data_IF_716338144769
#
_entry.id   IF_716338144769
#
_cell.length_a   1.000
_cell.length_b   1.000
_cell.length_c   1.000
_cell.angle_alpha   90.00
_cell.angle_beta   90.00
_cell.angle_gamma   90.00
#
_symmetry.space_group_name_H-M   'P 1'
#
loop_
_entity.id
_entity.type
_entity.pdbx_description
1 polymer ?
#
# COMPACT_ATOMS: atom_id res chain seq x y z
N UNK A 1 -24.11 -4.26 13.35
CA UNK A 1 -23.08 -4.65 13.53
C UNK A 1 -22.17 -5.88 13.08
N UNK A 2 -21.43 -6.79 12.53
CA UNK A 2 -21.05 -7.72 11.66
C UNK A 2 -20.81 -9.11 12.81
N UNK A 3 -21.39 -10.47 12.69
CA UNK A 3 -21.23 -10.94 13.45
C UNK A 3 -21.07 -12.73 12.79
N UNK A 4 -20.17 -13.63 12.83
CA UNK A 4 -20.17 -14.82 12.09
C UNK A 4 -21.55 -15.62 12.91
N UNK A 5 -22.16 -16.55 12.30
CA UNK A 5 -23.78 -17.28 12.34
C UNK A 5 -23.58 -18.39 13.58
N UNK A 6 -24.41 -18.02 14.54
CA UNK A 6 -24.43 -18.44 15.94
C UNK A 6 -24.14 -17.60 17.54
N UNK A 7 -23.20 -16.15 16.84
CA UNK A 7 -22.45 -15.26 17.67
C UNK A 7 -23.28 -14.32 18.32
N UNK A 8 -24.04 -14.70 19.59
CA UNK A 8 -24.87 -14.23 20.41
C UNK A 8 -24.20 -12.96 21.15
N UNK A 9 -23.49 -12.63 21.17
CA UNK A 9 -22.66 -11.51 21.63
C UNK A 9 -23.11 -10.13 21.10
N UNK A 10 -23.52 -9.90 20.14
CA UNK A 10 -23.88 -9.05 19.30
C UNK A 10 -25.91 -8.91 19.64
N UNK A 11 -26.21 -9.40 20.30
CA UNK A 11 -28.12 -9.46 20.11
C UNK A 11 -28.37 -7.89 20.86
N UNK A 12 -27.55 -7.71 21.47
CA UNK A 12 -28.02 -5.47 21.86
C UNK A 12 -28.21 -5.17 20.91
N UNK A 13 -27.47 -5.14 19.43
CA UNK A 13 -27.26 -4.51 18.70
C UNK A 13 -28.68 -4.24 17.89
N UNK A 14 -28.99 -2.73 17.30
CA UNK A 14 -30.29 -2.75 16.59
C UNK A 14 -30.03 -3.30 15.49
N UNK A 15 -28.69 -3.75 14.40
CA UNK A 15 -28.87 -4.60 13.39
C UNK A 15 -27.56 -5.64 13.66
N UNK A 16 -27.47 -6.75 13.01
CA UNK A 16 -26.64 -7.51 13.02
C UNK A 16 -27.00 -8.33 11.51
N UNK A 17 -25.34 -7.81 10.44
CA UNK A 17 -25.20 -8.83 9.51
C UNK A 17 -24.49 -10.16 10.03
N UNK A 18 -25.33 -11.27 9.60
CA UNK A 18 -24.73 -12.31 9.71
C UNK A 18 -23.55 -12.77 8.60
N UNK A 19 -22.61 -13.24 9.03
CA UNK A 19 -21.88 -13.87 8.12
C UNK A 19 -21.16 -15.17 8.56
N UNK A 20 -21.24 -16.47 6.92
CA UNK A 20 -21.11 -17.85 7.35
C UNK A 20 -19.92 -18.05 8.33
N UNK A 21 -19.43 -18.92 8.77
CA UNK A 21 -19.03 -19.73 9.98
C UNK A 21 -17.69 -20.06 8.79
N UNK A 22 -16.53 -19.71 9.08
CA UNK A 22 -15.25 -19.61 8.70
C UNK A 22 -14.09 -19.86 9.60
N UNK A 23 -13.11 -20.61 8.99
CA UNK A 23 -11.79 -20.95 10.04
C UNK A 23 -11.63 -19.30 10.69
N UNK A 24 -11.23 -19.86 11.86
CA UNK A 24 -11.13 -18.36 12.91
C UNK A 24 -10.15 -17.78 12.41
N UNK A 25 -9.13 -17.91 11.60
CA UNK A 25 -8.05 -17.13 11.45
C UNK A 25 -8.32 -16.36 9.29
N UNK A 26 -9.49 -16.72 9.49
CA UNK A 26 -9.96 -16.16 7.43
C UNK A 26 -11.19 -15.71 8.44
N UNK A 27 -11.81 -15.37 9.16
CA UNK A 27 -12.90 -14.78 9.94
C UNK A 27 -12.99 -13.30 9.44
N UNK A 28 -12.01 -12.63 10.17
CA UNK A 28 -11.93 -11.38 9.47
C UNK A 28 -12.35 -10.79 7.76
N UNK A 29 -12.20 -11.65 7.04
CA UNK A 29 -12.03 -11.32 5.55
C UNK A 29 -13.60 -11.48 5.13
N UNK A 30 -14.34 -12.53 5.69
CA UNK A 30 -15.96 -11.95 5.76
C UNK A 30 -16.65 -10.71 6.37
N UNK A 31 -16.08 -10.55 7.38
CA UNK A 31 -16.40 -9.22 7.94
C UNK A 31 -16.06 -8.05 7.24
N UNK A 32 -15.01 -8.26 6.41
CA UNK A 32 -14.04 -7.00 5.73
C UNK A 32 -15.09 -6.48 4.41
N UNK A 33 -15.29 -7.83 4.03
CA UNK A 33 -16.13 -8.18 2.57
C UNK A 33 -17.76 -7.06 2.95
N UNK A 34 -18.22 -8.14 3.75
CA UNK A 34 -19.73 -7.25 4.29
C UNK A 34 -19.97 -5.63 4.83
N UNK A 35 -19.07 -5.21 5.23
CA UNK A 35 -18.29 -4.03 5.69
C UNK A 35 -18.05 -2.99 4.52
N UNK A 36 -17.41 -3.69 3.81
CA UNK A 36 -17.35 -2.96 2.59
C UNK A 36 -18.50 -2.62 1.37
N UNK A 37 -19.50 -3.83 1.27
CA UNK A 37 -20.37 -4.09 0.76
C UNK A 37 -21.47 -2.89 1.42
N UNK A 38 -21.32 -3.23 2.62
CA UNK A 38 -22.38 -2.47 2.93
C UNK A 38 -22.42 -0.82 2.99
N UNK A 39 -20.93 -0.22 3.17
CA UNK A 39 -20.82 1.20 3.16
C UNK A 39 -20.96 1.27 1.80
N UNK A 40 -20.66 0.71 0.43
CA UNK A 40 -21.31 0.81 -0.98
C UNK A 40 -21.97 1.03 -0.80
N UNK A 41 -23.32 0.28 -0.86
CA UNK A 41 -24.45 -0.02 -0.80
C UNK A 41 -25.14 1.54 0.05
N UNK A 42 -24.47 2.13 0.59
CA UNK A 42 -25.00 2.69 1.67
C UNK A 42 -24.40 4.30 0.79
N UNK A 43 -23.51 4.01 0.42
CA UNK A 43 -22.92 5.40 -0.70
C UNK A 43 -24.11 5.44 -1.57
N UNK A 44 -24.27 4.55 -2.33
CA UNK A 44 -25.26 4.53 -3.12
C UNK A 44 -27.05 5.37 -2.66
N UNK A 45 -27.21 4.68 -1.81
CA UNK A 45 -28.13 5.47 -1.24
C UNK A 45 -28.46 6.98 -0.87
N UNK A 46 -26.84 7.48 -0.18
CA UNK A 46 -27.12 8.77 -0.28
C UNK A 46 -26.82 9.68 -1.54
N UNK A 47 -26.12 9.04 -2.68
CA UNK A 47 -26.01 9.34 -4.28
C UNK A 47 -27.56 9.47 -4.94
N UNK A 48 -28.13 8.54 -4.14
CA UNK A 48 -29.91 8.35 -4.73
C UNK A 48 -30.29 9.81 -4.27
N UNK A 49 -30.16 9.64 -3.30
CA UNK A 49 -31.36 11.39 -3.13
C UNK A 49 -30.78 12.42 -3.30
N UNK A 50 -29.82 12.84 -3.97
CA UNK A 50 -29.56 13.89 -4.61
C UNK A 50 -30.46 13.94 -6.64
N UNK A 51 -31.06 12.60 -6.59
CA UNK A 51 -31.71 12.59 -7.71
C UNK A 51 -32.41 14.14 -8.18
N UNK A 52 -33.74 14.14 -7.32
CA UNK A 52 -34.33 15.22 -7.50
C UNK A 52 -33.76 16.21 -7.97
N UNK A 53 -32.44 16.92 -6.94
CA UNK A 53 -31.64 18.05 -7.37
C UNK A 53 -31.03 18.32 -9.23
N UNK A 54 -30.45 17.17 -9.53
CA UNK A 54 -30.35 16.67 -10.47
C UNK A 54 -30.93 17.19 -11.66
N UNK A 55 -32.37 16.65 -11.79
CA UNK A 55 -33.89 16.61 -12.27
C UNK A 55 -33.67 17.81 -12.44
N UNK A 56 -33.78 18.89 -11.15
CA UNK A 56 -34.08 20.02 -11.01
C UNK A 56 -33.05 20.93 -11.76
N UNK A 57 -31.71 20.53 -11.83
CA UNK A 57 -30.62 21.39 -12.83
C UNK A 57 -31.03 20.75 -14.47
N UNK A 58 -31.65 19.67 -14.35
CA UNK A 58 -31.72 19.47 -16.09
C UNK A 58 -32.99 20.78 -16.30
N UNK A 59 -33.76 20.75 -15.42
CA UNK A 59 -34.93 21.73 -15.91
C UNK A 59 -34.24 23.16 -16.31
N UNK A 60 -33.03 23.40 -15.77
CA UNK A 60 -32.23 24.88 -16.02
C UNK A 60 -31.70 24.14 -17.37
N UNK A 61 -31.06 23.62 -17.29
CA UNK A 61 -29.83 23.26 -18.56
C UNK A 61 -30.98 23.40 -19.64
N UNK A 62 -32.27 22.63 -19.96
CA UNK A 62 -33.19 22.53 -20.79
C UNK A 62 -33.50 24.03 -21.07
N UNK A 63 -34.03 25.12 -19.89
CA UNK A 63 -34.62 26.57 -20.25
C UNK A 63 -33.47 27.11 -20.78
N UNK A 64 -32.15 27.35 -20.42
CA UNK A 64 -30.97 27.87 -20.81
C UNK A 64 -30.46 27.10 -22.31
N UNK A 65 -30.58 26.60 -23.09
CA UNK A 65 -30.96 25.56 -24.26
C UNK A 65 -31.93 26.24 -25.59
N UNK A 66 -33.03 26.13 -24.87
CA UNK A 66 -34.70 26.68 -25.32
C UNK A 66 -34.78 28.14 -25.84
N UNK A 67 -34.03 29.03 -24.70
CA UNK A 67 -34.14 30.13 -24.32
C UNK A 67 -32.96 31.27 -25.12
N UNK A 68 -32.43 32.48 -25.36
CA UNK A 68 -31.35 33.03 -25.21
C UNK A 68 -31.87 34.39 -24.37
N UNK A 69 -33.21 35.02 -23.87
CA UNK A 69 -33.38 35.73 -22.88
C UNK A 69 -33.60 35.11 -20.85
N UNK A 70 -32.89 36.27 -20.84
CA UNK A 70 -32.90 35.01 -19.14
C UNK A 70 -34.86 35.66 -18.50
N UNK A 71 -35.49 36.23 -18.84
CA UNK A 71 -36.30 36.31 -18.40
C UNK A 71 -37.66 34.90 -19.20
N UNK A 72 -37.08 34.68 -20.19
CA UNK A 72 -37.62 33.46 -20.57
C UNK A 72 -37.08 31.84 -19.94
N UNK A 73 -36.29 32.27 -19.98
CA UNK A 73 -35.09 31.02 -19.10
C UNK A 73 -35.75 31.01 -17.70
N UNK A 74 -36.06 31.92 -17.06
CA UNK A 74 -36.41 32.39 -15.28
C UNK A 74 -38.16 31.66 -15.51
N UNK A 75 -38.85 32.10 -16.65
CA UNK A 75 -39.79 31.58 -16.67
C UNK A 75 -39.98 30.24 -16.63
N UNK A 76 -39.45 29.20 -17.66
CA UNK A 76 -39.66 28.35 -18.13
C UNK A 76 -38.82 27.87 -16.87
N UNK A 77 -37.57 27.46 -16.03
CA UNK A 77 -37.26 27.68 -14.89
C UNK A 77 -38.76 27.42 -13.33
N UNK A 78 -39.05 28.41 -13.36
CA UNK A 78 -39.98 28.64 -12.53
C UNK A 78 -41.32 27.94 -12.60
N UNK A 79 -41.81 27.49 -13.70
CA UNK A 79 -42.80 26.78 -14.37
C UNK A 79 -42.81 25.03 -14.04
N UNK A 80 -41.51 24.92 -14.43
CA UNK A 80 -41.15 23.15 -14.43
C UNK A 80 -40.18 22.68 -12.71
N UNK A 81 -40.01 23.55 -12.22
CA UNK A 81 -39.04 23.20 -11.27
C UNK A 81 -39.60 22.67 -9.76
N UNK A 82 -40.81 23.05 -9.97
CA UNK A 82 -41.67 22.75 -8.31
C UNK A 82 -41.89 21.31 -7.62
N UNK A 83 -41.76 20.59 -8.90
CA UNK A 83 -42.21 19.12 -8.82
C UNK A 83 -40.89 18.85 -8.17
N UNK A 84 -39.59 18.98 -8.07
CA UNK A 84 -38.40 18.36 -7.73
C UNK A 84 -37.86 19.14 -6.54
N UNK A 85 -38.52 20.56 -6.30
CA UNK A 85 -38.22 21.35 -5.12
C UNK A 85 -38.94 20.95 -4.09
N UNK A 86 -39.88 19.66 -4.37
CA UNK A 86 -40.82 19.62 -3.12
C UNK A 86 -40.75 18.37 -2.77
N UNK A 87 -39.78 16.94 -3.61
CA UNK A 87 -38.95 16.06 -3.20
C UNK A 87 -37.75 16.18 -2.40
N UNK A 88 -37.48 17.35 -2.66
CA UNK A 88 -35.89 17.96 -1.80
C UNK A 88 -36.51 18.26 -0.26
N UNK A 89 -37.58 18.87 -0.14
CA UNK A 89 -38.39 19.71 0.54
C UNK A 89 -39.14 18.41 1.84
N UNK A 90 -39.85 17.33 0.87
CA UNK A 90 -40.25 16.05 1.62
C UNK A 90 -38.86 15.45 2.35
N UNK A 91 -38.09 15.54 1.52
CA UNK A 91 -36.31 14.75 2.06
C UNK A 91 -35.62 15.46 3.18
N UNK A 92 -35.73 16.71 3.45
CA UNK A 92 -35.62 17.26 4.48
C UNK A 92 -36.40 17.51 5.70
N UNK A 93 -37.96 17.22 5.24
CA UNK A 93 -38.59 16.23 6.39
C UNK A 93 -38.70 15.46 6.88
N UNK A 94 -38.12 14.29 6.02
CA UNK A 94 -37.72 13.22 6.28
C UNK A 94 -36.60 13.02 7.13
N UNK A 95 -35.27 13.80 7.21
CA UNK A 95 -34.36 13.90 7.73
C UNK A 95 -33.14 13.48 6.91
N UNK A 96 -33.78 12.67 5.78
CA UNK A 96 -32.99 11.64 4.35
C UNK A 96 -31.75 12.64 4.33
N UNK A 97 -31.26 13.81 4.31
CA UNK A 97 -29.74 14.32 3.92
C UNK A 97 -29.18 14.53 5.64
N UNK A 98 -29.47 14.36 6.79
CA UNK A 98 -28.61 14.24 8.04
C UNK A 98 -27.46 13.64 7.68
N UNK A 99 -26.20 14.33 8.39
CA UNK A 99 -25.26 13.95 8.12
C UNK A 99 -24.14 13.91 6.94
N UNK A 100 -25.10 14.22 5.40
CA UNK A 100 -24.71 14.16 4.12
C UNK A 100 -24.73 14.96 3.20
N UNK A 101 -25.79 16.35 3.64
CA UNK A 101 -25.52 17.30 3.33
C UNK A 101 -25.09 18.62 4.26
N UNK A 102 -24.56 19.40 4.18
CA UNK A 102 -24.13 20.73 4.33
C UNK A 102 -25.41 21.54 4.92
N UNK A 103 -25.52 21.81 6.24
CA UNK A 103 -26.41 22.87 6.59
C UNK A 103 -26.72 24.17 5.70
N UNK A 104 -25.57 24.71 5.63
CA UNK A 104 -25.25 26.18 4.99
C UNK A 104 -25.68 25.63 3.16
N UNK A 105 -25.53 24.62 2.80
CA UNK A 105 -25.60 23.90 1.35
C UNK A 105 -27.66 24.19 1.23
N UNK A 106 -28.03 23.13 2.23
CA UNK A 106 -29.53 22.80 2.48
C UNK A 106 -30.44 24.34 2.51
N UNK A 107 -30.01 25.25 3.79
CA UNK A 107 -30.56 26.65 4.06
C UNK A 107 -30.25 27.87 2.36
N UNK A 108 -29.43 27.53 1.80
CA UNK A 108 -29.17 28.41 0.75
C UNK A 108 -29.81 27.91 -0.41
N UNK A 109 -30.35 26.37 -0.65
CA UNK A 109 -30.89 26.09 -1.63
C UNK A 109 -32.09 26.27 -1.37
N UNK A 110 -32.89 26.09 -0.10
CA UNK A 110 -34.00 26.09 0.41
C UNK A 110 -34.22 28.08 0.05
N UNK A 111 -33.55 28.25 0.44
CA UNK A 111 -33.66 30.19 0.35
C UNK A 111 -34.07 30.59 -1.39
N UNK A 112 -32.90 30.36 -2.28
CA UNK A 112 -33.74 30.40 -3.46
C UNK A 112 -34.30 29.62 -4.10
N UNK A 113 -34.81 27.94 -4.08
CA UNK A 113 -36.31 27.46 -4.26
C UNK A 113 -37.39 28.19 -3.73
N UNK A 114 -37.75 29.03 -2.64
CA UNK A 114 -38.47 29.86 -2.03
C UNK A 114 -38.57 31.43 -2.83
N UNK A 115 -37.45 31.70 -2.94
CA UNK A 115 -37.43 33.48 -3.67
C UNK A 115 -37.34 32.77 -4.85
N UNK A 116 -37.53 31.94 -5.95
CA UNK A 116 -37.64 31.60 -7.54
C UNK A 116 -39.68 31.11 -7.13
N UNK A 117 -39.83 30.67 -5.95
CA UNK A 117 -41.11 30.65 -5.99
C UNK A 117 -42.24 31.46 -5.74
N UNK A 118 -41.83 32.75 -5.36
CA UNK A 118 -42.32 33.96 -5.13
C UNK A 118 -43.35 34.89 -6.23
N UNK A 119 -43.95 35.48 -5.95
CA UNK A 119 -44.77 36.35 -6.44
C UNK A 119 -44.03 36.91 -7.72
N UNK A 120 -43.23 37.54 -6.94
CA UNK A 120 -41.58 38.46 -7.34
C UNK A 120 -40.38 37.91 -7.31
N UNK A 121 -40.07 36.69 -7.77
CA UNK A 121 -39.00 36.14 -7.62
C UNK A 121 -37.76 36.96 -7.77
N UNK A 122 -37.07 38.16 -8.73
CA UNK A 122 -36.56 39.22 -8.38
C UNK A 122 -36.23 40.43 -7.41
N UNK A 123 -37.41 40.46 -6.99
CA UNK A 123 -37.55 41.54 -5.63
C UNK A 123 -36.99 40.56 -4.40
N UNK A 124 -37.53 39.70 -4.41
CA UNK A 124 -37.21 38.83 -3.17
C UNK A 124 -36.10 38.24 -3.16
N UNK A 125 -35.57 37.69 -4.11
CA UNK A 125 -34.32 37.18 -4.59
C UNK A 125 -33.03 38.60 -3.62
N UNK A 126 -33.43 39.81 -4.91
CA UNK A 126 -32.97 41.48 -4.24
C UNK A 126 -32.88 41.76 -2.41
N UNK A 127 -33.89 41.12 -2.02
CA UNK A 127 -33.96 41.36 -0.80
C UNK A 127 -33.15 40.63 0.71
N UNK A 128 -33.33 39.13 -0.14
CA UNK A 128 -32.27 38.09 0.61
C UNK A 128 -31.19 38.30 0.14
N UNK A 129 -30.57 39.15 -1.20
CA UNK A 129 -29.13 39.12 -0.73
C UNK A 129 -28.75 39.94 -0.95
N UNK A 130 -29.58 41.64 -1.16
CA UNK A 130 -29.32 42.63 -1.14
C UNK A 130 -28.32 43.00 -2.31
N UNK A 131 -28.09 42.02 -3.45
CA UNK A 131 -27.65 42.26 -4.69
C UNK A 131 -28.67 42.79 -5.73
N UNK A 132 -28.01 43.82 -6.79
CA UNK A 132 -28.88 43.82 -7.95
C UNK A 132 -29.68 42.36 -8.48
N UNK A 133 -30.71 42.23 -8.87
CA UNK A 133 -31.43 40.96 -8.88
C UNK A 133 -31.26 40.88 -10.44
N UNK A 134 -30.75 40.18 -11.30
CA UNK A 134 -31.32 40.10 -12.94
C UNK A 134 -31.40 38.16 -13.20
N UNK A 135 -32.89 37.57 -13.74
CA UNK A 135 -32.79 36.60 -14.05
C UNK A 135 -31.10 35.75 -14.44
N UNK A 136 -30.90 35.97 -14.89
CA UNK A 136 -29.06 34.90 -14.88
C UNK A 136 -28.47 35.12 -13.79
N UNK A 137 -28.26 36.07 -13.01
CA UNK A 137 -27.80 36.45 -11.33
C UNK A 137 -28.45 35.04 -10.97
N UNK A 138 -29.90 34.89 -10.44
CA UNK A 138 -30.56 34.15 -9.67
C UNK A 138 -30.55 32.57 -10.41
N UNK A 139 -30.92 32.94 -11.43
CA UNK A 139 -30.32 31.04 -12.05
C UNK A 139 -28.76 30.33 -12.14
N UNK A 140 -28.17 31.48 -12.34
CA UNK A 140 -26.77 31.09 -12.00
C UNK A 140 -26.29 30.58 -10.42
N UNK A 141 -27.08 31.03 -9.56
CA UNK A 141 -26.47 31.45 -7.70
C UNK A 141 -27.90 29.89 -7.70
N UNK A 142 -28.81 29.47 -7.99
CA UNK A 142 -29.42 28.55 -7.85
C UNK A 142 -28.26 27.33 -8.57
N UNK A 143 -28.15 27.21 -9.87
CA UNK A 143 -27.37 26.50 -10.32
C UNK A 143 -26.39 25.98 -9.55
N UNK A 144 -25.53 26.77 -9.26
CA UNK A 144 -24.00 26.81 -8.29
C UNK A 144 -24.57 25.79 -6.87
N UNK A 145 -25.46 26.17 -6.84
CA UNK A 145 -26.36 25.51 -4.76
C UNK A 145 -26.96 24.21 -5.07
N UNK A 146 -27.46 23.83 -6.59
CA UNK A 146 -27.73 22.45 -6.91
C UNK A 146 -26.60 21.81 -7.18
N UNK A 147 -25.47 22.31 -7.84
CA UNK A 147 -24.77 22.03 -7.91
C UNK A 147 -23.58 21.54 -6.93
N UNK A 148 -23.34 22.33 -6.03
CA UNK A 148 -22.83 22.09 -4.87
C UNK A 148 -23.59 20.97 -4.06
N UNK A 149 -24.89 20.68 -4.04
CA UNK A 149 -25.72 20.08 -3.02
C UNK A 149 -25.68 18.75 -4.00
N UNK A 150 -25.55 18.54 -5.36
CA UNK A 150 -25.28 16.96 -5.74
C UNK A 150 -23.63 17.03 -5.33
N UNK A 151 -22.42 17.31 -5.43
CA UNK A 151 -21.46 17.15 -5.25
C UNK A 151 -21.39 16.50 -3.88
N UNK A 152 -21.70 17.47 -2.86
CA UNK A 152 -22.30 16.76 -1.39
C UNK A 152 -22.61 15.46 -0.99
N UNK A 153 -23.60 15.04 -1.88
CA UNK A 153 -24.55 13.79 -1.82
C UNK A 153 -23.53 12.93 -2.76
N UNK A 154 -22.83 12.90 -3.83
CA UNK A 154 -22.20 11.70 -4.62
C UNK A 154 -20.48 11.67 -3.68
N UNK A 155 -20.34 12.79 -2.90
CA UNK A 155 -18.87 12.39 -2.38
C UNK A 155 -18.62 11.14 -1.85
N UNK A 156 -19.47 10.40 -1.11
CA UNK A 156 -19.50 9.31 -0.06
C UNK A 156 -19.02 8.22 -1.42
N UNK A 157 -19.38 8.17 -2.58
CA UNK A 157 -19.38 7.41 -3.47
C UNK A 157 -17.61 6.86 -3.65
N UNK A 158 -17.13 8.16 -4.07
CA UNK A 158 -15.84 8.55 -4.40
C UNK A 158 -14.66 8.25 -3.04
N UNK A 159 -15.17 8.76 -2.23
CA UNK A 159 -14.72 8.15 -0.60
C UNK A 159 -14.80 6.72 -0.18
N UNK A 160 -15.62 5.99 -0.47
CA UNK A 160 -15.77 4.71 -0.72
C UNK A 160 -14.43 3.65 -1.47
N UNK A 161 -14.94 4.60 -2.79
CA UNK A 161 -14.05 3.81 -4.08
C UNK A 161 -12.53 3.83 -3.09
N UNK A 162 -12.12 4.99 -3.04
CA UNK A 162 -10.77 5.61 -2.78
C UNK A 162 -10.60 4.84 -1.03
N UNK A 163 -11.19 4.70 -0.62
CA UNK A 163 -10.55 3.20 0.70
C UNK A 163 -10.79 2.27 0.76
N UNK A 164 -11.26 1.44 -0.92
CA UNK A 164 -11.34 -0.04 -1.20
C UNK A 164 -9.83 0.05 -2.14
N UNK A 165 -9.87 1.39 -2.42
CA UNK A 165 -8.21 1.02 -3.18
C UNK A 165 -7.31 1.35 -1.74
N UNK A 166 -7.40 2.01 -1.18
CA UNK A 166 -6.32 2.02 -0.09
C UNK A 166 -6.06 1.23 0.71
N UNK A 167 -7.33 0.80 1.09
CA UNK A 167 -7.37 -1.33 1.84
C UNK A 167 -6.58 -1.89 0.52
N UNK A 168 -7.20 -2.23 0.12
CA UNK A 168 -6.08 -3.57 -1.47
C UNK A 168 -5.02 -2.86 -1.54
N UNK A 169 -4.43 -1.61 -1.05
CA UNK A 169 -2.95 -1.14 -2.12
C UNK A 169 -2.05 -1.08 -0.54
N UNK A 170 -3.11 -0.99 0.59
CA UNK A 170 -1.95 -1.33 2.03
C UNK A 170 -1.91 -2.86 2.08
N UNK A 171 -2.36 -4.03 1.82
CA UNK A 171 -1.96 -5.52 1.39
C UNK A 171 -0.93 -5.78 0.85
N UNK A 172 -0.52 -4.90 -0.08
CA UNK A 172 0.69 -4.97 -0.87
C UNK A 172 2.06 -5.02 -0.38
N UNK A 173 2.06 -3.99 0.97
CA UNK A 173 2.77 -3.54 1.56
C UNK A 173 4.05 -5.01 2.37
N UNK A 174 4.56 -5.78 1.53
CA UNK A 174 5.04 -6.75 2.27
C UNK A 174 6.27 -6.62 3.61
N UNK A 175 6.25 -5.25 3.86
CA UNK A 175 6.97 -4.04 4.92
C UNK A 175 6.44 -4.32 6.07
N UNK A 176 5.16 -5.01 6.37
CA UNK A 176 4.81 -5.02 7.63
C UNK A 176 5.36 -6.52 8.26
N UNK A 177 6.14 -6.23 9.55
CA UNK A 177 7.27 -7.28 10.22
C UNK A 177 8.48 -7.79 9.63
N UNK A 178 9.28 -6.55 8.49
CA UNK A 178 10.36 -6.87 8.38
C UNK A 178 11.78 -6.99 9.47
N UNK A 179 10.98 -5.73 10.66
CA UNK A 179 12.31 -5.98 11.55
C UNK A 179 11.86 -7.49 12.57
N UNK A 180 10.73 -8.20 12.30
CA UNK A 180 10.23 -9.22 13.35
C UNK A 180 11.27 -10.94 12.88
N UNK A 181 11.76 -10.25 11.31
CA UNK A 181 12.14 -11.63 10.94
C UNK A 181 13.17 -11.75 11.74
N UNK A 182 13.47 -13.33 11.82
CA UNK A 182 14.49 -14.06 12.77
C UNK A 182 15.86 -13.29 12.42
N UNK A 183 16.61 -13.60 10.57
CA UNK A 183 17.56 -13.06 10.37
C UNK A 183 17.57 -11.47 10.77
N UNK A 184 16.86 -10.92 10.78
CA UNK A 184 16.88 -9.37 10.93
C UNK A 184 17.07 -9.17 12.26
N UNK A 185 16.63 -9.89 13.59
CA UNK A 185 16.90 -10.23 14.53
C UNK A 185 17.99 -11.00 14.98
N UNK A 186 18.75 -11.82 14.54
CA UNK A 186 20.68 -12.11 14.70
C UNK A 186 20.88 -11.03 14.40
N UNK A 187 20.97 -10.42 13.32
CA UNK A 187 21.96 -9.10 12.95
C UNK A 187 21.78 -8.43 14.15
N UNK A 188 20.48 -7.80 14.52
CA UNK A 188 20.81 -6.66 15.84
C UNK A 188 21.22 -7.12 16.86
N UNK A 189 20.68 -8.53 17.03
CA UNK A 189 21.33 -8.97 18.37
C UNK A 189 23.07 -9.47 18.47
N UNK A 190 23.42 -9.71 17.74
CA UNK A 190 25.40 -9.72 16.88
C UNK A 190 25.88 -8.19 16.98
N UNK A 191 24.77 -6.84 17.34
CA UNK A 191 25.15 -6.05 17.98
C UNK A 191 24.96 -4.55 16.68
N UNK A 192 24.67 -4.98 15.71
CA UNK A 192 24.41 -4.50 14.82
C UNK A 192 23.47 -2.98 15.02
N UNK A 193 23.94 -1.97 14.77
CA UNK A 193 22.85 -0.30 14.97
C UNK A 193 21.91 -0.62 14.14
N UNK A 194 20.68 0.06 14.81
CA UNK A 194 19.64 0.06 14.00
C UNK A 194 19.74 1.21 12.93
N UNK A 195 20.52 2.11 13.56
CA UNK A 195 21.08 3.20 12.80
C UNK A 195 21.73 2.95 11.45
N UNK A 196 22.33 1.73 11.46
CA UNK A 196 23.32 1.81 10.95
C UNK A 196 22.78 0.82 9.54
N UNK A 197 21.93 -0.37 9.46
CA UNK A 197 20.96 -0.54 8.62
C UNK A 197 20.34 0.08 7.66
N UNK A 198 20.52 -0.10 6.49
CA UNK A 198 19.68 0.51 5.82
C UNK A 198 18.37 -0.03 5.29
N UNK A 199 17.17 0.76 4.93
CA UNK A 199 15.82 -0.22 4.45
C UNK A 199 16.03 -1.43 3.52
N UNK A 200 17.17 -1.28 2.76
CA UNK A 200 17.64 -2.13 1.72
C UNK A 200 18.14 -2.72 2.19
N UNK A 201 19.06 -2.89 3.11
CA UNK A 201 19.66 -4.10 3.70
C UNK A 201 18.44 -5.15 5.10
N UNK A 202 17.59 -4.41 5.46
CA UNK A 202 16.73 -4.84 6.23
C UNK A 202 15.67 -6.09 5.28
N UNK A 203 15.46 -5.74 4.48
CA UNK A 203 14.56 -6.11 2.67
C UNK A 203 15.05 -7.52 2.72
N UNK A 204 16.48 -6.98 2.12
CA UNK A 204 17.01 -8.31 1.48
C UNK A 204 17.44 -9.58 3.01
N UNK A 205 17.74 -9.22 3.94
CA UNK A 205 18.12 -9.73 5.03
C UNK A 205 16.26 -10.44 5.13
N UNK A 206 15.54 -10.16 5.49
CA UNK A 206 14.04 -10.67 5.27
C UNK A 206 13.56 -11.20 4.23
N UNK A 207 14.52 -11.19 2.77
CA UNK A 207 13.74 -11.90 1.85
C UNK A 207 14.57 -13.56 1.70
N UNK A 208 16.05 -13.37 2.55
CA UNK A 208 16.53 -14.12 3.07
C UNK A 208 16.55 -15.45 4.11
N UNK A 209 15.59 -15.17 4.95
CA UNK A 209 14.84 -15.29 6.52
C UNK A 209 14.41 -16.72 5.82
N UNK A 210 14.00 -17.04 4.78
CA UNK A 210 13.16 -18.78 4.86
C UNK A 210 14.48 -19.32 3.95
N UNK A 211 15.06 -18.92 3.82
CA UNK A 211 16.46 -20.10 3.06
C UNK A 211 17.49 -19.97 4.69
N UNK A 212 17.18 -19.61 5.63
CA UNK A 212 18.47 -19.76 6.84
C UNK A 212 17.59 -20.85 7.45
N UNK A 213 17.75 -21.99 7.79
CA UNK A 213 17.48 -22.82 9.00
C UNK A 213 18.34 -22.40 10.13
N UNK A 214 19.15 -22.36 10.60
CA UNK A 214 19.68 -21.38 11.42
C UNK A 214 21.28 -20.56 11.00
N UNK A 215 21.32 -19.79 11.94
CA UNK A 215 22.45 -18.47 12.67
C UNK A 215 23.47 -19.60 14.08
N UNK A 216 24.79 -19.40 13.12
CA UNK A 216 24.91 -20.58 14.20
C UNK A 216 26.45 -20.02 15.06
N UNK A 217 26.54 -18.60 14.51
CA UNK A 217 27.67 -18.09 15.12
C UNK A 217 27.86 -16.37 14.39
N UNK A 218 28.53 -15.38 14.88
CA UNK A 218 28.47 -14.20 14.40
C UNK A 218 30.37 -13.44 14.82
N UNK A 219 31.03 -12.85 13.32
CA UNK A 219 31.52 -12.18 13.99
C UNK A 219 31.28 -10.22 13.34
N UNK A 220 31.44 -9.62 14.47
CA UNK A 220 31.57 -7.89 13.83
C UNK A 220 32.65 -7.29 13.40
N UNK A 221 32.31 -6.65 12.94
CA UNK A 221 33.89 -5.69 12.12
C UNK A 221 33.71 -4.48 12.58
N UNK A 222 34.38 -3.50 13.21
CA UNK A 222 34.40 -2.31 12.57
C UNK A 222 35.43 -1.44 11.63
N UNK A 223 34.86 -0.64 10.65
CA UNK A 223 35.95 -0.11 9.54
C UNK A 223 36.22 1.34 9.34
N UNK A 224 37.18 1.79 9.43
CA UNK A 224 37.83 2.87 9.31
C UNK A 224 38.89 3.15 8.53
N UNK A 225 38.31 4.71 7.68
CA UNK A 225 38.63 5.05 6.64
C UNK A 225 37.67 5.23 5.58
N UNK A 226 38.23 5.02 4.40
CA UNK A 226 37.20 4.87 2.76
C UNK A 226 37.27 3.21 2.42
N UNK A 227 36.53 2.44 2.44
CA UNK A 227 36.69 1.47 1.48
C UNK A 227 37.48 1.29 0.00
N UNK A 228 36.96 2.57 -0.41
CA UNK A 228 37.15 2.86 -1.77
C UNK A 228 38.80 3.16 -2.13
N UNK A 229 39.09 3.78 -1.42
CA UNK A 229 40.66 4.72 -1.03
C UNK A 229 41.57 3.87 0.20
N UNK A 230 41.49 2.71 0.66
CA UNK A 230 42.40 1.93 1.06
C UNK A 230 41.82 2.13 3.18
N UNK A 231 41.21 1.45 3.12
CA UNK A 231 40.52 1.19 4.77
C UNK A 231 41.35 -0.05 6.07
N UNK A 232 41.10 0.06 7.34
CA UNK A 232 41.29 -0.73 8.30
C UNK A 232 40.11 -1.41 8.62
N UNK A 233 40.24 -2.50 8.79
CA UNK A 233 39.45 -3.52 9.62
C UNK A 233 39.69 -4.05 10.94
N UNK A 234 38.86 -4.00 11.88
CA UNK A 234 39.46 -4.57 13.41
C UNK A 234 37.76 -5.48 13.64
N UNK A 235 38.38 -6.27 14.59
CA UNK A 235 36.98 -6.89 15.24
C UNK A 235 36.30 -6.74 16.58
N UNK A 236 35.30 -6.11 16.69
CA UNK A 236 34.66 -5.49 17.87
C UNK A 236 33.94 -6.45 18.63
N UNK A 237 32.75 -7.82 18.34
CA UNK A 237 32.56 -8.75 18.71
C UNK A 237 32.76 -10.11 17.99
N UNK A 238 32.36 -11.30 18.79
CA UNK A 238 32.35 -12.79 18.10
C UNK A 238 31.44 -13.52 18.93
N UNK A 239 30.15 -14.07 18.16
CA UNK A 239 29.36 -15.09 18.89
C UNK A 239 29.54 -16.50 18.18
N UNK A 240 28.95 -17.33 19.35
CA UNK A 240 28.56 -18.84 18.44
C UNK A 240 29.86 -19.06 18.34
N UNK A 241 30.25 -20.45 17.06
CA UNK A 241 31.01 -20.74 16.41
C UNK A 241 32.51 -19.94 16.18
N UNK A 242 32.13 -18.35 16.05
CA UNK A 242 33.37 -17.52 15.90
C UNK A 242 34.22 -17.19 16.77
N UNK A 243 33.63 -17.35 18.11
CA UNK A 243 34.69 -17.41 19.11
C UNK A 243 36.51 -18.27 18.63
N UNK A 244 36.29 -19.36 18.15
CA UNK A 244 37.22 -20.94 18.50
C UNK A 244 37.66 -20.33 17.02
N UNK A 245 37.63 -19.48 15.81
CA UNK A 245 37.68 -19.44 14.69
C UNK A 245 39.18 -18.31 14.20
N UNK A 246 39.91 -18.70 14.04
CA UNK A 246 41.06 -18.04 13.64
C UNK A 246 40.46 -16.69 12.77
N UNK A 247 40.84 -15.64 12.77
CA UNK A 247 40.44 -14.41 11.99
C UNK A 247 41.64 -13.61 11.23
N UNK A 248 42.11 -13.93 10.15
CA UNK A 248 42.95 -12.81 9.58
C UNK A 248 43.40 -11.27 10.05
N UNK A 249 42.24 -10.72 9.90
CA UNK A 249 42.10 -9.28 10.87
C UNK A 249 42.63 -9.52 11.78
N UNK A 250 43.08 -10.48 12.71
CA UNK A 250 44.10 -10.18 14.14
C UNK A 250 45.42 -10.28 13.74
N UNK A 251 46.01 -10.73 12.45
CA UNK A 251 47.39 -10.74 11.62
C UNK A 251 47.89 -9.80 10.81
N UNK A 252 46.65 -9.10 9.85
CA UNK A 252 46.84 -8.25 8.78
C UNK A 252 45.41 -7.35 8.92
N UNK A 253 45.30 -6.28 9.60
CA UNK A 253 44.23 -5.32 9.70
C UNK A 253 43.68 -4.52 8.14
N UNK A 254 44.71 -4.71 7.12
CA UNK A 254 44.08 -4.36 5.69
C UNK A 254 42.76 -4.52 5.51
N UNK A 255 41.89 -4.17 5.05
CA UNK A 255 40.26 -4.23 4.73
C UNK A 255 40.63 -4.66 2.80
N UNK A 256 40.23 -5.98 2.60
CA UNK A 256 40.38 -6.71 1.39
C UNK A 256 39.81 -7.66 1.46
N UNK A 257 39.49 -8.15 -0.05
CA UNK A 257 39.12 -9.49 -0.42
C UNK A 257 37.46 -9.26 -0.59
N UNK A 258 36.63 -10.44 -0.41
CA UNK A 258 35.18 -9.98 -0.12
C UNK A 258 34.67 -9.03 0.91
N UNK A 259 35.45 -8.87 2.14
CA UNK A 259 34.67 -7.63 2.93
C UNK A 259 34.97 -6.53 2.50
N UNK A 260 35.99 -5.94 1.59
CA UNK A 260 36.33 -4.84 0.85
C UNK A 260 35.17 -4.54 0.08
N UNK A 261 34.79 -5.52 -0.78
CA UNK A 261 33.54 -5.49 -1.33
C UNK A 261 32.12 -5.47 -0.81
N UNK A 262 31.94 -5.99 -0.01
CA UNK A 262 30.81 -5.79 0.53
C UNK A 262 30.97 -4.18 1.23
N UNK A 263 31.76 -3.84 1.83
CA UNK A 263 31.77 -2.16 2.93
C UNK A 263 32.15 -1.18 1.33
N UNK A 264 32.03 -0.90 0.29
CA UNK A 264 32.21 -0.53 -1.17
C UNK A 264 30.83 -0.55 -1.47
N UNK A 265 30.59 -1.70 -1.91
CA UNK A 265 29.13 -1.52 -2.88
C UNK A 265 28.11 -1.63 -2.00
N UNK A 266 28.04 -1.34 -0.26
CA UNK A 266 27.30 -1.30 0.61
C UNK A 266 25.98 -2.46 0.51
N UNK A 267 25.99 -3.92 -0.42
CA UNK A 267 25.13 -4.66 -0.82
C UNK A 267 25.53 -5.51 0.66
N UNK A 268 24.58 -6.75 1.13
CA UNK A 268 24.31 -7.83 1.73
C UNK A 268 24.57 -9.01 0.49
N UNK A 269 25.82 -9.56 1.03
CA UNK A 269 26.49 -10.83 0.36
C UNK A 269 26.05 -12.41 1.05
N UNK A 270 25.72 -13.06 0.73
CA UNK A 270 25.96 -14.58 0.55
C UNK A 270 27.23 -15.23 0.49
N UNK A 271 28.03 -15.73 0.59
CA UNK A 271 29.08 -16.47 0.34
C UNK A 271 29.59 -17.93 0.42
N UNK A 272 30.69 -18.05 0.54
CA UNK A 272 31.51 -19.74 0.89
C UNK A 272 32.67 -19.03 0.87
N UNK A 273 32.55 -19.59 2.37
CA UNK A 273 34.29 -19.27 2.78
C UNK A 273 35.02 -19.99 2.30
N UNK A 274 36.34 -19.52 1.17
CA UNK A 274 37.36 -20.09 0.33
C UNK A 274 38.06 -21.10 1.24
N UNK A 275 38.21 -20.78 2.21
CA UNK A 275 39.41 -21.24 3.70
C UNK A 275 38.85 -22.72 4.06
N UNK A 276 37.56 -22.42 4.79
CA UNK A 276 36.81 -23.37 5.36
C UNK A 276 35.69 -23.54 5.13
N UNK A 277 35.03 -23.56 3.61
CA UNK A 277 33.87 -24.04 3.09
C UNK A 277 32.65 -23.54 3.86
N UNK A 278 32.87 -22.82 4.72
CA UNK A 278 31.34 -22.13 5.67
C UNK A 278 30.47 -21.35 5.19
N UNK A 279 29.28 -20.81 4.84
CA UNK A 279 28.48 -20.16 4.30
C UNK A 279 28.58 -18.92 5.76
N UNK A 280 28.25 -17.93 4.90
CA UNK A 280 28.01 -16.65 5.65
C UNK A 280 27.23 -16.04 5.31
N UNK A 281 26.55 -14.95 5.83
CA UNK A 281 26.07 -13.15 5.25
C UNK A 281 26.96 -12.42 5.58
N UNK A 282 27.36 -11.64 4.85
CA UNK A 282 27.81 -10.10 4.98
C UNK A 282 27.09 -9.32 5.13
N UNK A 283 26.86 -8.48 6.13
CA UNK A 283 25.55 -7.33 5.95
C UNK A 283 26.67 -5.98 6.89
N UNK A 284 26.47 -5.16 5.87
CA UNK A 284 27.20 -3.95 5.97
C UNK A 284 26.23 -2.86 7.12
N UNK A 285 27.35 -2.49 7.63
CA UNK A 285 26.64 -1.16 8.63
C UNK A 285 27.07 0.20 8.09
N UNK A 286 26.24 0.98 7.71
CA UNK A 286 26.44 1.90 6.89
C UNK A 286 26.07 3.07 8.09
N UNK A 287 26.64 4.62 8.08
CA UNK A 287 26.56 5.67 8.56
C UNK A 287 26.83 6.65 7.53
N UNK A 288 25.80 7.94 7.29
CA UNK A 288 26.19 8.80 6.75
C UNK A 288 26.45 8.66 5.13
N UNK A 289 26.28 7.45 4.69
CA UNK A 289 26.39 6.81 3.39
C UNK A 289 27.99 6.45 3.76
N UNK A 290 29.27 6.27 4.13
CA UNK A 290 29.89 5.66 4.86
C UNK A 290 30.07 3.62 5.26
N UNK A 291 30.65 3.09 5.01
CA UNK A 291 30.43 1.93 5.32
C UNK A 291 31.04 1.91 6.94
N UNK A 292 30.65 1.64 7.94
CA UNK A 292 31.13 2.05 8.94
C UNK A 292 31.70 0.82 9.91
N UNK A 293 31.71 -0.45 9.36
CA UNK A 293 31.60 -1.69 9.73
C UNK A 293 30.56 -3.05 8.92
N UNK A 294 31.14 -4.28 9.34
CA UNK A 294 30.38 -5.48 8.66
C UNK A 294 30.07 -6.04 9.77
N UNK A 295 28.58 -6.65 9.83
CA UNK A 295 28.24 -8.01 10.63
C UNK A 295 28.04 -9.03 9.75
N UNK A 296 29.12 -9.88 9.98
CA UNK A 296 29.18 -11.32 9.55
C UNK A 296 28.22 -12.95 10.12
N UNK A 297 27.66 -13.22 9.42
CA UNK A 297 26.44 -13.95 10.57
C UNK A 297 27.04 -15.28 9.67
N UNK A 298 27.48 -16.41 10.28
CA UNK A 298 27.93 -18.23 9.70
C UNK A 298 26.26 -18.42 9.85
N UNK A 299 25.83 -18.89 8.48
CA UNK A 299 24.79 -19.12 8.86
C UNK A 299 24.61 -20.64 8.30
N UNK A 300 23.43 -22.36 8.67
CA UNK A 300 23.51 -22.93 7.43
C UNK A 300 21.99 -22.37 6.67
N UNK A 301 21.71 -23.06 5.93
CA UNK A 301 21.26 -22.75 4.71
C UNK A 301 20.45 -24.02 4.85
N UNK A 302 18.85 -24.08 4.22
CA UNK A 302 18.03 -25.29 4.12
C UNK A 302 18.55 -26.06 3.17
N UNK A 303 18.68 -27.20 2.84
CA UNK A 303 19.48 -28.01 1.44
C UNK A 303 18.69 -27.74 0.65
N UNK A 304 17.04 -27.47 0.25
CA UNK A 304 16.04 -27.60 -0.40
C UNK A 304 14.98 -26.90 0.05
N UNK A 305 14.14 -26.14 -0.31
CA UNK A 305 12.88 -25.33 -0.77
C UNK A 305 11.95 -25.62 -1.53
N UNK A 306 10.62 -25.57 -0.60
CA UNK A 306 9.79 -24.94 -1.82
C UNK A 306 9.37 -24.28 -3.04
N UNK A 307 9.27 -24.46 -4.23
CA UNK A 307 10.00 -23.86 -5.30
C UNK A 307 9.23 -22.45 -5.27
N UNK A 308 8.17 -21.69 -4.53
CA UNK A 308 7.24 -20.89 -4.08
C UNK A 308 8.85 -19.80 -3.19
N UNK A 309 9.24 -20.66 -2.27
CA UNK A 309 10.03 -19.99 -1.33
C UNK A 309 11.11 -19.63 -2.10
N UNK A 310 11.79 -20.91 -2.73
CA UNK A 310 13.11 -20.42 -3.76
C UNK A 310 12.67 -19.24 -4.56
N UNK A 311 11.69 -19.01 -5.36
CA UNK A 311 11.62 -17.75 -5.84
C UNK A 311 11.27 -16.41 -5.16
N UNK A 312 10.92 -16.64 -3.79
CA UNK A 312 10.71 -15.40 -3.52
C UNK A 312 12.22 -14.99 -3.08
N UNK A 313 13.17 -16.12 -2.05
CA UNK A 313 14.51 -15.51 -1.81
C UNK A 313 15.13 -14.89 -3.17
N UNK A 314 15.45 -15.53 -4.19
CA UNK A 314 15.93 -15.72 -4.99
C UNK A 314 15.47 -14.12 -5.87
N UNK A 315 14.11 -13.29 -6.06
CA UNK A 315 13.98 -12.16 -6.03
C UNK A 315 14.38 -11.21 -5.11
N UNK A 316 13.99 -11.58 -4.34
CA UNK A 316 14.63 -10.69 -3.19
C UNK A 316 16.05 -10.40 -3.10
N UNK A 317 16.61 -11.41 -2.89
CA UNK A 317 18.12 -11.36 -3.24
C UNK A 317 18.89 -11.39 -4.33
N UNK A 318 19.58 -9.80 -4.64
CA UNK A 318 20.42 -9.36 -6.09
C UNK A 318 19.52 -10.01 -7.01
N UNK A 319 17.84 -10.23 -7.19
CA UNK A 319 17.30 -10.06 -8.78
C UNK A 319 17.66 -11.33 -9.24
N UNK A 320 18.32 -12.80 -8.47
CA UNK A 320 18.93 -13.84 -8.89
C UNK A 320 17.66 -14.37 -9.85
N UNK A 321 16.25 -14.42 -9.44
CA UNK A 321 15.60 -15.64 -10.18
C UNK A 321 15.18 -14.38 -11.52
N UNK A 322 15.31 -13.38 -11.42
CA UNK A 322 15.12 -12.71 -12.86
C UNK A 322 16.11 -12.65 -13.70
N UNK A 323 17.38 -12.73 -13.15
CA UNK A 323 18.42 -12.96 -14.10
C UNK A 323 18.91 -14.55 -14.46
N UNK A 324 18.57 -15.51 -13.80
CA UNK A 324 18.16 -16.72 -14.29
C UNK A 324 17.26 -17.00 -14.90
N UNK A 325 16.22 -16.45 -15.19
CA UNK A 325 15.24 -16.64 -16.12
C UNK A 325 16.01 -16.37 -17.03
N UNK A 326 16.13 -14.95 -17.81
CA UNK A 326 16.50 -14.36 -18.79
C UNK A 326 17.47 -14.93 -19.16
N UNK A 327 18.53 -15.66 -18.40
CA UNK A 327 19.63 -16.54 -18.97
C UNK A 327 19.65 -18.06 -19.61
N UNK A 328 18.41 -18.36 -18.77
CA UNK A 328 18.22 -19.80 -18.95
C UNK A 328 16.86 -19.99 -20.85
N UNK A 329 15.98 -18.46 -20.62
CA UNK A 329 15.45 -18.32 -21.77
C UNK A 329 15.95 -17.99 -22.82
N UNK A 330 17.35 -17.12 -23.06
CA UNK A 330 18.27 -17.25 -24.28
C UNK A 330 18.35 -18.36 -24.69
N UNK A 331 18.76 -19.35 -24.04
CA UNK A 331 19.51 -20.48 -24.54
C UNK A 331 18.20 -21.67 -25.01
N UNK A 332 17.63 -22.04 -23.92
CA UNK A 332 16.83 -23.02 -23.90
C UNK A 332 14.94 -22.87 -24.07
N UNK A 333 14.51 -21.54 -24.71
CA UNK A 333 13.78 -20.84 -24.85
C UNK A 333 12.33 -21.11 -24.01
N UNK A 334 12.62 -21.88 -22.61
CA UNK A 334 11.43 -21.67 -21.71
C UNK A 334 12.24 -22.04 -20.37
N UNK A 335 11.88 -21.19 -19.11
CA UNK A 335 11.99 -21.51 -17.62
C UNK A 335 11.58 -22.74 -17.34
N UNK A 336 11.79 -23.66 -16.77
CA UNK A 336 11.34 -24.96 -15.96
C UNK A 336 11.44 -24.40 -14.24
N UNK A 337 10.18 -24.43 -13.80
CA UNK A 337 10.15 -23.49 -12.36
C UNK A 337 10.52 -24.35 -11.91
N UNK A 338 9.72 -25.91 -12.00
CA UNK A 338 10.14 -27.06 -11.38
C UNK A 338 11.47 -27.58 -10.85
N UNK A 339 12.34 -27.11 -11.42
CA UNK A 339 13.53 -27.69 -11.48
C UNK A 339 14.84 -27.03 -9.83
N UNK A 340 14.07 -25.73 -9.86
CA UNK A 340 14.32 -25.29 -8.69
C UNK A 340 14.17 -25.84 -7.36
N UNK A 341 12.85 -27.04 -7.33
CA UNK A 341 12.95 -27.50 -5.65
C UNK A 341 13.36 -28.77 -5.73
N UNK A 342 14.54 -28.70 -7.06
CA UNK A 342 15.77 -29.79 -6.79
C UNK A 342 16.93 -29.45 -6.56
N UNK A 343 17.28 -28.14 -6.92
CA UNK A 343 18.71 -27.50 -6.52
C UNK A 343 18.91 -26.94 -5.38
N UNK A 344 20.29 -27.26 -4.73
CA UNK A 344 20.43 -26.82 -3.62
C UNK A 344 20.64 -25.48 -3.54
N UNK A 345 19.79 -24.75 -2.25
CA UNK A 345 19.48 -23.25 -1.98
C UNK A 345 20.82 -22.63 -1.83
N UNK A 346 22.10 -23.29 -1.37
CA UNK A 346 23.35 -22.50 -1.17
C UNK A 346 23.72 -21.96 -2.59
N UNK A 347 24.06 -23.14 -3.38
CA UNK A 347 24.37 -23.02 -4.78
C UNK A 347 23.73 -21.80 -5.79
N UNK A 348 22.38 -22.21 -5.52
CA UNK A 348 21.42 -21.15 -6.34
C UNK A 348 21.80 -19.64 -5.10
N UNK A 349 21.72 -19.22 -4.49
CA UNK A 349 22.68 -18.52 -3.59
C UNK A 349 24.05 -17.70 -4.51
N UNK A 350 25.09 -18.51 -4.38
CA UNK A 350 26.29 -18.65 -4.76
C UNK A 350 26.81 -18.39 -5.62
N UNK A 351 26.29 -19.36 -6.12
CA UNK A 351 27.09 -19.62 -7.76
C UNK A 351 27.20 -18.69 -8.50
N UNK A 352 27.72 -18.67 -9.90
CA UNK A 352 27.19 -17.55 -10.73
C UNK A 352 26.01 -17.99 -11.70
N UNK A 353 25.34 -17.36 -12.35
CA UNK A 353 24.36 -16.96 -12.83
C UNK A 353 24.63 -18.21 -14.17
N UNK A 354 25.31 -18.03 -14.79
CA UNK A 354 26.10 -19.19 -15.82
C UNK A 354 26.02 -20.58 -15.26
N UNK A 355 26.39 -20.39 -13.94
CA UNK A 355 26.82 -22.31 -13.52
C UNK A 355 25.35 -22.50 -12.75
N UNK A 356 24.97 -21.84 -12.46
CA UNK A 356 23.57 -22.14 -12.20
C UNK A 356 22.16 -22.29 -13.02
N UNK A 357 22.43 -21.92 -14.26
CA UNK A 357 22.25 -22.13 -15.81
C UNK A 357 22.04 -23.46 -16.07
N UNK A 358 23.47 -24.12 -15.94
CA UNK A 358 23.64 -25.18 -16.60
C UNK A 358 22.70 -26.42 -16.14
N UNK A 359 21.92 -26.31 -15.26
CA UNK A 359 20.93 -27.10 -14.67
C UNK A 359 19.95 -27.35 -15.31
N UNK A 360 19.76 -26.05 -16.42
CA UNK A 360 18.56 -26.41 -17.40
C UNK A 360 18.62 -26.85 -18.81
N UNK A 361 20.04 -27.08 -18.94
CA UNK A 361 20.28 -27.69 -20.10
C UNK A 361 19.81 -28.94 -20.48
N UNK A 362 19.30 -29.13 -21.23
CA UNK A 362 18.68 -30.42 -21.81
C UNK A 362 20.00 -30.94 -21.85
N UNK A 363 19.53 -32.44 -21.30
CA UNK A 363 20.83 -33.56 -21.71
C UNK A 363 21.24 -34.01 -23.23
N UNK A 364 22.16 -33.41 -23.82
CA UNK A 364 22.15 -34.58 -24.56
C UNK A 364 21.38 -35.66 -24.63
#
# INVERSE_FOLDING_TARGET
MVATEGDGRFAAAAAVLTVPSVDPALAFVLSAMVGHLFGYEAALAIDASARPLREAREVIDHALAAHEGGDDVLRTVRSNIGVHAEKFYEGLRLATYDGHLEASTAVRLVGLLRDLASESPLEQYQHTTGKIATPGSLIDDLTAALTRAIEELTRPVDAIKHQAKTVTVGISRSDEGVLDRQLVQQVLAAGAGRDRLSYTTLKVLADLDPAVESVVGFTRYAIEGDPAHGATISIVDRGGMSRDVPSRVERNSQLRGTKRRVASERGVLVARGRSDGRTVIMVPEVKSGLCTGITLLHVRFHDLLPIAAVRSVLQGYDRRYDRLVDWVTETEGAFRDDLLAELSVVDLLILPISESADHWRRGE
#
